data_IF_608920142501
#
_entry.id   IF_608920142501
#
_cell.length_a   1.000
_cell.length_b   1.000
_cell.length_c   1.000
_cell.angle_alpha   90.00
_cell.angle_beta   90.00
_cell.angle_gamma   90.00
#
_symmetry.space_group_name_H-M   'P 1'
#
loop_
_entity.id
_entity.type
_entity.pdbx_description
1 polymer ?
#
# COMPACT_ATOMS: atom_id res chain seq x y z
N UNK A 1 -10.83 13.63 -37.82
CA UNK A 1 -10.09 13.85 -37.33
C UNK A 1 -9.60 13.89 -35.72
N UNK A 2 -9.25 12.43 -35.32
CA UNK A 2 -9.50 13.17 -33.53
C UNK A 2 -8.58 13.80 -33.15
N UNK A 3 -8.78 14.89 -32.70
CA UNK A 3 -8.14 16.08 -31.75
C UNK A 3 -7.39 15.64 -30.78
N UNK A 4 -6.07 15.09 -30.92
CA UNK A 4 -5.16 14.49 -29.75
C UNK A 4 -4.78 15.86 -28.51
N UNK A 5 -5.87 16.08 -27.90
CA UNK A 5 -5.63 16.81 -26.44
C UNK A 5 -4.72 15.99 -25.72
N UNK A 6 -3.49 17.02 -25.83
CA UNK A 6 -2.35 16.47 -24.99
C UNK A 6 -2.96 15.84 -23.41
N UNK A 7 -2.49 14.43 -22.98
CA UNK A 7 -3.00 13.92 -21.88
C UNK A 7 -2.04 15.12 -20.64
N UNK A 8 -0.73 15.22 -20.78
CA UNK A 8 0.10 16.11 -20.40
C UNK A 8 0.01 17.43 -20.51
N UNK A 9 -0.13 18.42 -19.21
CA UNK A 9 -0.34 19.58 -19.85
C UNK A 9 0.91 20.71 -19.54
N UNK A 10 2.21 19.62 -19.06
CA UNK A 10 3.74 19.80 -18.79
C UNK A 10 4.37 19.09 -19.67
N UNK A 11 4.89 19.29 -20.90
CA UNK A 11 5.87 18.67 -21.81
C UNK A 11 6.78 17.85 -20.74
N UNK A 12 7.53 18.16 -19.41
CA UNK A 12 7.95 17.53 -19.31
C UNK A 12 7.60 16.21 -18.27
N UNK A 13 6.23 15.53 -18.25
CA UNK A 13 5.18 14.84 -17.66
C UNK A 13 5.53 13.66 -18.26
N UNK A 14 5.66 13.81 -19.57
CA UNK A 14 5.61 12.56 -20.79
C UNK A 14 7.01 12.00 -20.10
N UNK A 15 8.10 12.29 -19.83
CA UNK A 15 9.17 11.50 -19.41
C UNK A 15 8.97 11.11 -18.37
N UNK A 16 7.88 10.93 -17.89
CA UNK A 16 8.11 10.34 -16.19
C UNK A 16 7.01 9.30 -16.29
N UNK A 17 6.59 8.96 -17.27
CA UNK A 17 6.09 7.66 -17.90
C UNK A 17 6.92 6.74 -18.34
N UNK A 18 6.72 5.33 -17.62
CA UNK A 18 7.68 4.34 -18.12
C UNK A 18 6.89 3.25 -18.76
N UNK A 19 6.41 3.80 -20.20
CA UNK A 19 5.55 2.65 -20.39
C UNK A 19 6.06 0.85 -20.54
N UNK A 20 7.89 0.62 -20.22
CA UNK A 20 7.97 -0.96 -19.74
C UNK A 20 8.11 -0.91 -18.78
N UNK A 21 7.11 -0.15 -18.00
CA UNK A 21 6.95 -1.04 -16.56
C UNK A 21 5.22 -1.21 -16.36
N UNK A 22 4.32 -0.55 -17.37
CA UNK A 22 3.17 -0.89 -17.11
C UNK A 22 2.70 -1.75 -17.11
N UNK A 23 3.42 -3.33 -17.59
CA UNK A 23 2.54 -4.30 -16.75
C UNK A 23 3.56 -5.64 -15.75
N UNK A 24 4.71 -4.44 -15.36
CA UNK A 24 5.80 -5.29 -14.42
C UNK A 24 5.21 -4.85 -13.24
N UNK A 25 4.93 -5.52 -12.29
CA UNK A 25 5.20 -5.51 -10.59
C UNK A 25 5.71 -4.20 -9.82
N UNK A 26 4.94 -3.26 -9.70
CA UNK A 26 6.41 -2.32 -8.69
C UNK A 26 6.73 -2.92 -7.84
N UNK A 27 8.52 -2.82 -7.62
CA UNK A 27 9.32 -3.02 -6.96
C UNK A 27 8.87 -2.12 -5.53
N UNK A 28 9.06 -3.18 -4.33
CA UNK A 28 8.91 -2.53 -2.77
C UNK A 28 10.60 -1.69 -2.37
N UNK A 29 10.05 -0.83 -2.36
CA UNK A 29 11.90 0.30 -2.18
C UNK A 29 11.89 -0.12 -0.74
N UNK A 30 11.07 -1.44 0.14
CA UNK A 30 11.46 -1.15 1.49
C UNK A 30 11.73 -2.75 1.26
N UNK A 31 12.82 -3.04 2.21
CA UNK A 31 13.58 -4.39 2.57
C UNK A 31 11.99 -5.37 3.40
N UNK A 32 12.27 -6.79 2.48
CA UNK A 32 11.26 -7.00 3.23
C UNK A 32 11.32 -7.23 4.90
N UNK A 33 11.94 -7.48 5.17
CA UNK A 33 12.49 -7.31 7.14
C UNK A 33 11.59 -5.94 7.67
N UNK A 34 11.52 -5.02 6.80
CA UNK A 34 11.04 -3.65 7.46
C UNK A 34 9.45 -3.99 7.24
N UNK A 35 8.89 -4.68 5.84
CA UNK A 35 7.45 -5.15 5.91
C UNK A 35 7.13 -6.06 6.97
N UNK A 36 8.12 -7.04 7.38
CA UNK A 36 7.70 -8.31 8.63
C UNK A 36 7.91 -7.79 10.09
N UNK A 37 8.69 -6.71 10.35
CA UNK A 37 8.26 -5.55 11.25
C UNK A 37 7.80 -5.06 11.87
N UNK A 38 6.84 -4.27 10.74
CA UNK A 38 5.74 -3.76 10.64
C UNK A 38 4.46 -4.34 10.75
N UNK A 39 4.25 -5.48 10.12
CA UNK A 39 3.26 -6.48 10.44
C UNK A 39 3.27 -7.05 11.94
N UNK A 40 4.33 -7.25 12.26
CA UNK A 40 4.72 -8.26 13.71
C UNK A 40 4.03 -7.35 14.81
N UNK A 41 4.50 -5.62 14.77
CA UNK A 41 3.97 -4.49 15.67
C UNK A 41 2.33 -4.39 15.44
N UNK A 42 2.01 -4.54 14.20
CA UNK A 42 0.21 -4.06 14.27
C UNK A 42 -0.06 -5.19 14.76
N UNK A 43 0.41 -6.64 14.46
CA UNK A 43 -0.41 -7.34 15.16
C UNK A 43 -0.19 -7.62 16.73
N UNK A 44 0.94 -7.36 17.24
CA UNK A 44 1.09 -7.41 18.72
C UNK A 44 0.55 -6.11 19.12
N UNK A 45 0.32 -5.14 18.93
CA UNK A 45 -0.41 -3.85 19.05
C UNK A 45 -2.11 -4.18 19.29
N UNK A 46 -2.75 -4.88 18.52
CA UNK A 46 -3.97 -5.03 18.52
C UNK A 46 -4.39 -6.05 19.71
N UNK A 47 -3.19 -7.42 19.54
CA UNK A 47 -3.18 -8.43 20.84
C UNK A 47 -3.30 -7.47 21.97
N UNK A 48 -2.52 -6.39 22.14
CA UNK A 48 -2.33 -5.44 23.33
C UNK A 48 -3.60 -4.92 23.93
N UNK A 49 -4.45 -4.80 22.88
CA UNK A 49 -6.13 -4.12 22.95
C UNK A 49 -6.90 -5.14 23.46
N UNK A 50 -6.92 -6.17 22.81
CA UNK A 50 -7.89 -7.41 23.33
C UNK A 50 -7.36 -7.75 24.35
N UNK A 51 -6.14 -7.89 25.14
CA UNK A 51 -5.79 -7.71 26.53
C UNK A 51 -6.28 -7.05 27.40
N UNK A 52 -5.89 -5.94 26.87
CA UNK A 52 -6.13 -4.46 27.99
C UNK A 52 -7.75 -4.03 28.07
N UNK A 53 -8.98 -4.74 26.91
CA UNK A 53 -9.96 -4.91 27.55
C UNK A 53 -10.58 -6.37 28.16
N UNK A 54 -9.73 -7.11 28.61
CA UNK A 54 -9.77 -8.46 29.03
C UNK A 54 -10.65 -9.38 28.24
N UNK A 55 -10.75 -9.16 26.64
CA UNK A 55 -11.36 -9.97 26.07
C UNK A 55 -10.56 -11.21 25.01
N UNK A 56 -11.05 -12.19 25.09
CA UNK A 56 -10.62 -13.26 25.07
C UNK A 56 -10.03 -13.52 23.21
N UNK A 57 -10.80 -12.91 22.73
CA UNK A 57 -10.75 -12.52 21.12
C UNK A 57 -11.32 -11.12 20.81
N UNK A 58 -11.29 -10.67 19.33
CA UNK A 58 -11.51 -9.83 18.60
C UNK A 58 -11.62 -10.31 17.00
N UNK A 59 -13.25 -10.07 16.76
CA UNK A 59 -14.02 -9.72 15.48
C UNK A 59 -13.71 -8.92 14.38
N UNK A 60 -13.33 -8.97 13.40
CA UNK A 60 -13.29 -7.89 12.31
C UNK A 60 -13.38 -7.89 11.61
N UNK A 61 -14.34 -7.27 10.74
CA UNK A 61 -15.35 -6.97 9.28
C UNK A 61 -15.04 -6.28 8.54
N UNK A 62 -14.13 -4.99 8.47
CA UNK A 62 -14.43 -4.21 7.94
C UNK A 62 -13.03 -4.51 7.16
N UNK A 63 -12.64 -4.39 6.09
CA UNK A 63 -11.02 -4.85 5.19
C UNK A 63 -9.88 -3.88 5.31
N UNK A 64 -9.98 -2.96 6.44
CA UNK A 64 -9.25 -2.04 6.48
C UNK A 64 -8.60 -2.07 7.68
N UNK A 65 -9.28 -3.26 8.51
CA UNK A 65 -8.56 -4.25 10.45
C UNK A 65 -7.62 -4.42 10.52
N UNK A 66 -6.25 -3.76 9.29
CA UNK A 66 -5.36 -5.05 9.73
C UNK A 66 -3.97 -3.49 9.71
#
# INVERSE_FOLDING_TARGET
>A
MVNMVSVFKDPRKATYLNPEGAEKPLRSPLPQSTVAAARAYRKQRMVDQVVRHDCAAILLFDPVNC
#
